data_IF_070504455941
#
_entry.id   IF_070504455941
#
_cell.length_a   1.000
_cell.length_b   1.000
_cell.length_c   1.000
_cell.angle_alpha   90.00
_cell.angle_beta   90.00
_cell.angle_gamma   90.00
#
_symmetry.space_group_name_H-M   'P 1'
#
loop_
_entity.id
_entity.type
_entity.pdbx_description
1 polymer ?
#
# COMPACT_ATOMS: atom_id res chain seq x y z
N UNK A 1 45.73 12.37 -70.17
CA UNK A 1 44.60 11.61 -70.77
C UNK A 1 44.71 10.67 -69.38
N UNK A 2 43.99 10.74 -68.13
CA UNK A 2 42.33 11.31 -67.73
C UNK A 2 41.47 10.27 -67.62
N UNK A 3 40.41 10.07 -66.63
CA UNK A 3 39.94 11.51 -65.58
C UNK A 3 40.56 11.73 -63.97
N UNK A 4 40.22 11.87 -63.24
CA UNK A 4 39.29 13.07 -62.85
C UNK A 4 37.61 12.63 -62.20
N UNK A 5 37.71 13.08 -61.28
CA UNK A 5 36.16 12.74 -60.56
C UNK A 5 36.33 12.51 -58.82
N UNK A 6 36.48 13.51 -57.77
CA UNK A 6 34.91 13.85 -57.21
C UNK A 6 33.77 13.40 -57.13
N UNK A 7 33.66 12.91 -55.94
CA UNK A 7 32.73 12.37 -54.80
C UNK A 7 32.95 12.56 -53.81
N UNK A 8 32.07 13.39 -52.93
CA UNK A 8 31.23 13.68 -51.32
C UNK A 8 30.22 12.93 -51.41
N UNK A 9 30.04 11.83 -50.72
CA UNK A 9 28.52 11.18 -50.45
C UNK A 9 28.91 11.76 -48.74
N UNK A 10 28.58 12.85 -48.14
CA UNK A 10 27.83 12.80 -47.26
C UNK A 10 26.50 12.48 -47.07
N UNK A 11 25.50 11.34 -46.55
CA UNK A 11 24.84 10.73 -45.88
C UNK A 11 24.81 9.97 -45.49
N UNK A 12 23.90 10.00 -43.94
CA UNK A 12 22.85 10.24 -43.98
C UNK A 12 21.84 9.25 -43.43
N UNK A 13 21.48 9.38 -42.16
CA UNK A 13 20.49 9.08 -41.00
C UNK A 13 20.19 7.13 -41.79
N UNK A 14 19.66 6.58 -40.68
CA UNK A 14 19.25 5.34 -40.02
C UNK A 14 20.15 4.93 -39.01
N UNK A 15 20.11 5.43 -37.54
CA UNK A 15 18.25 5.46 -37.36
C UNK A 15 17.73 4.75 -36.56
N UNK A 16 18.50 3.32 -35.40
CA UNK A 16 17.66 2.92 -34.97
C UNK A 16 18.79 2.95 -33.32
N UNK A 17 19.00 3.91 -33.05
CA UNK A 17 19.25 4.05 -31.03
C UNK A 17 18.25 3.38 -30.70
N UNK A 18 18.72 1.87 -29.99
CA UNK A 18 18.31 1.17 -28.94
C UNK A 18 18.06 2.31 -27.88
N UNK A 19 16.71 3.15 -27.79
CA UNK A 19 16.85 4.46 -26.71
C UNK A 19 15.67 3.63 -26.09
N UNK A 20 15.26 2.57 -25.58
CA UNK A 20 14.54 2.09 -24.88
C UNK A 20 14.47 0.78 -24.04
N UNK A 21 14.65 1.45 -22.89
CA UNK A 21 14.94 0.72 -21.56
C UNK A 21 16.00 1.16 -20.31
N UNK A 22 16.72 1.72 -20.32
CA UNK A 22 17.26 2.39 -19.34
C UNK A 22 16.80 3.87 -18.95
N UNK A 23 15.98 4.21 -17.84
CA UNK A 23 15.71 5.36 -16.95
C UNK A 23 13.96 5.68 -16.99
N UNK A 24 13.29 4.60 -17.32
CA UNK A 24 11.57 4.31 -17.20
C UNK A 24 11.22 3.78 -16.35
N UNK A 25 10.72 3.95 -14.95
CA UNK A 25 10.17 2.93 -13.97
C UNK A 25 8.84 2.37 -14.85
N UNK A 26 8.53 1.04 -14.56
CA UNK A 26 7.30 0.30 -15.32
C UNK A 26 6.14 0.83 -14.56
N UNK A 27 4.97 1.32 -15.06
CA UNK A 27 3.65 1.37 -14.81
C UNK A 27 3.29 0.69 -13.78
N UNK A 28 4.12 -0.81 -13.57
CA UNK A 28 3.77 -1.70 -12.99
C UNK A 28 4.29 -1.69 -11.07
N UNK A 29 5.19 -0.97 -11.13
CA UNK A 29 5.52 -0.43 -9.86
C UNK A 29 4.89 0.03 -9.16
N UNK A 30 4.25 1.66 -9.49
CA UNK A 30 3.44 2.15 -9.35
C UNK A 30 2.28 2.03 -9.00
N UNK A 31 1.54 1.56 -10.31
CA UNK A 31 0.24 0.63 -10.34
C UNK A 31 -0.35 -0.41 -9.60
N UNK A 32 0.84 -0.89 -9.47
CA UNK A 32 1.10 -2.44 -8.95
C UNK A 32 0.85 -2.21 -7.49
N UNK A 33 1.04 -1.37 -7.16
CA UNK A 33 0.77 -1.15 -5.23
C UNK A 33 -0.29 -1.18 -5.45
N UNK A 34 -1.43 -0.47 -5.86
CA UNK A 34 -2.80 -0.60 -5.62
C UNK A 34 -3.03 -2.08 -5.78
N UNK A 35 -2.59 -2.81 -6.93
CA UNK A 35 -3.29 -4.14 -7.31
C UNK A 35 -2.86 -4.87 -6.03
N UNK A 36 -1.67 -4.73 -5.71
CA UNK A 36 -1.24 -5.77 -4.40
C UNK A 36 -2.11 -5.63 -3.47
N UNK A 37 -2.10 -4.39 -2.80
CA UNK A 37 -3.27 -3.81 -1.84
C UNK A 37 -4.51 -4.32 -2.16
N UNK A 38 -5.07 -3.91 -2.99
CA UNK A 38 -6.36 -4.35 -3.16
C UNK A 38 -6.66 -6.25 -3.07
N UNK A 39 -5.70 -6.68 -3.60
CA UNK A 39 -5.47 -8.09 -3.17
C UNK A 39 -5.77 -8.50 -1.79
N UNK A 40 -4.76 -8.00 -1.29
CA UNK A 40 -4.44 -8.31 0.20
C UNK A 40 -5.73 -8.30 1.35
N UNK A 41 -5.97 -6.57 1.22
CA UNK A 41 -7.24 -6.47 1.79
C UNK A 41 -8.50 -6.73 1.24
N UNK A 42 -8.30 -7.65 0.10
CA UNK A 42 -9.11 -8.32 -0.29
C UNK A 42 -9.74 -9.75 0.98
N UNK A 43 -8.57 -10.48 1.30
CA UNK A 43 -8.33 -11.29 2.02
C UNK A 43 -8.73 -11.10 3.92
N UNK A 44 -8.61 -9.23 4.10
CA UNK A 44 -8.29 -8.74 5.07
C UNK A 44 -10.24 -8.55 5.29
N UNK A 45 -10.76 -7.92 4.45
CA UNK A 45 -12.26 -7.71 4.07
C UNK A 45 -12.65 -9.03 4.34
N UNK A 46 -12.96 -10.01 3.99
CA UNK A 46 -13.50 -11.40 3.84
C UNK A 46 -13.44 -12.06 5.22
N UNK A 47 -12.17 -11.75 6.06
CA UNK A 47 -12.27 -12.49 6.97
C UNK A 47 -11.81 -11.61 7.94
N UNK A 48 -11.37 -10.67 8.54
CA UNK A 48 -11.05 -9.44 9.49
C UNK A 48 -12.59 -9.87 10.75
N UNK A 49 -13.82 -9.35 10.35
CA UNK A 49 -14.34 -9.01 11.28
C UNK A 49 -14.98 -10.28 11.84
N UNK A 50 -14.83 -11.56 11.10
CA UNK A 50 -15.26 -13.00 11.72
C UNK A 50 -13.72 -13.52 12.43
N UNK A 51 -12.71 -13.03 12.10
CA UNK A 51 -12.01 -13.85 12.57
C UNK A 51 -11.43 -13.04 14.47
N UNK A 52 -11.61 -11.76 14.28
CA UNK A 52 -11.93 -10.68 15.93
C UNK A 52 -12.92 -11.04 16.31
N UNK A 53 -14.19 -11.59 16.06
CA UNK A 53 -15.29 -12.09 16.65
C UNK A 53 -14.95 -13.91 17.59
N UNK A 54 -14.35 -14.48 16.75
CA UNK A 54 -13.35 -15.54 17.21
C UNK A 54 -12.64 -15.88 18.32
N UNK A 55 -11.29 -14.67 17.63
CA UNK A 55 -10.67 -14.77 18.42
C UNK A 55 -10.38 -13.86 19.57
N UNK A 56 -11.45 -13.34 19.89
CA UNK A 56 -11.58 -11.77 21.49
C UNK A 56 -11.64 -12.48 22.35
N UNK A 57 -12.42 -14.54 22.74
CA UNK A 57 -12.37 -14.51 23.87
C UNK A 57 -11.11 -14.86 24.58
N UNK A 58 -10.16 -15.50 23.54
CA UNK A 58 -8.80 -15.86 23.47
C UNK A 58 -8.21 -14.84 23.94
N UNK A 59 -7.94 -13.61 22.93
CA UNK A 59 -7.29 -12.25 23.17
C UNK A 59 -7.65 -11.67 24.41
N UNK A 60 -8.64 -11.41 24.93
CA UNK A 60 -8.86 -11.11 26.50
C UNK A 60 -8.29 -11.58 27.11
N UNK A 61 -8.21 -13.18 27.29
CA UNK A 61 -8.14 -14.33 28.32
C UNK A 61 -5.84 -13.92 28.25
N UNK A 62 -5.51 -13.43 27.28
CA UNK A 62 -4.30 -13.45 27.04
C UNK A 62 -3.57 -11.69 27.20
N UNK A 63 -4.62 -10.56 27.29
CA UNK A 63 -3.97 -9.61 27.28
C UNK A 63 -4.93 -8.60 27.82
N UNK A 64 -5.26 -9.17 29.71
CA UNK A 64 -6.74 -8.41 30.17
C UNK A 64 -6.18 -7.01 30.39
N UNK A 65 -5.26 -6.40 30.10
CA UNK A 65 -5.28 -4.78 30.27
C UNK A 65 -5.58 -4.14 28.99
N UNK A 66 -6.02 -4.85 27.83
CA UNK A 66 -6.08 -4.43 26.64
C UNK A 66 -8.14 -4.05 26.73
N UNK A 67 -8.13 -3.27 26.13
CA UNK A 67 -9.70 -2.85 26.74
C UNK A 67 -10.66 -3.30 25.37
N UNK A 68 -10.64 -4.63 24.76
CA UNK A 68 -11.39 -5.62 23.47
C UNK A 68 -12.78 -4.44 23.62
N UNK A 69 -13.78 -4.52 24.53
CA UNK A 69 -14.76 -4.25 24.21
C UNK A 69 -15.00 -2.79 23.76
N UNK A 70 -14.14 -1.97 24.01
CA UNK A 70 -13.34 -0.55 22.85
C UNK A 70 -12.99 -1.15 21.82
N UNK A 71 -12.72 -2.27 21.43
CA UNK A 71 -11.47 -2.23 20.00
C UNK A 71 -12.51 -3.33 19.44
N UNK A 72 -13.91 -3.26 19.50
CA UNK A 72 -14.57 -3.67 18.82
C UNK A 72 -14.11 -3.38 17.51
N UNK A 73 -14.02 -4.10 16.17
CA UNK A 73 -14.44 -3.81 15.04
C UNK A 73 -15.50 -4.42 14.01
N UNK A 74 -16.00 -3.98 13.89
CA UNK A 74 -18.02 -4.34 13.01
C UNK A 74 -17.43 -4.58 11.48
N UNK A 75 -17.78 -4.94 10.78
CA UNK A 75 -17.71 -5.53 9.63
C UNK A 75 -17.40 -3.79 8.84
N UNK A 76 -18.80 -3.20 8.94
CA UNK A 76 -19.29 -1.87 8.53
C UNK A 76 -17.90 -0.98 9.02
N UNK A 77 -17.35 -0.89 10.13
CA UNK A 77 -16.32 0.35 10.08
C UNK A 77 -15.13 -0.48 9.72
N UNK A 78 -14.65 -1.90 9.49
CA UNK A 78 -13.90 -2.24 8.70
C UNK A 78 -13.60 -1.66 7.46
N UNK A 79 -14.69 -1.81 6.57
CA UNK A 79 -14.70 -1.92 5.20
C UNK A 79 -14.41 -0.25 4.93
N UNK A 80 -15.25 0.32 5.92
CA UNK A 80 -15.29 1.90 5.50
C UNK A 80 -13.69 2.48 5.94
N UNK A 81 -12.79 1.60 6.80
CA UNK A 81 -11.47 2.31 6.82
C UNK A 81 -10.63 1.49 5.85
N UNK A 82 -10.87 0.41 5.49
CA UNK A 82 -10.40 -0.45 4.01
C UNK A 82 -10.39 0.48 2.67
N UNK A 83 -11.33 0.78 2.21
CA UNK A 83 -11.93 1.84 1.55
C UNK A 83 -11.53 3.02 1.51
N UNK A 84 -11.26 4.28 3.15
CA UNK A 84 -10.63 4.97 2.96
C UNK A 84 -8.60 4.71 3.06
N UNK A 85 -8.18 3.89 3.04
CA UNK A 85 -6.87 3.16 2.75
C UNK A 85 -6.85 3.12 1.27
N UNK A 86 -7.29 2.86 0.94
CA UNK A 86 -7.67 2.66 -0.76
C UNK A 86 -7.64 3.80 -1.68
N UNK A 87 -8.15 4.70 -1.04
CA UNK A 87 -8.07 6.02 -1.39
C UNK A 87 -6.72 6.95 -1.70
N UNK A 88 -5.99 6.40 -0.18
CA UNK A 88 -4.27 6.52 0.32
C UNK A 88 -3.64 6.09 -0.50
N UNK A 89 -3.76 4.97 -0.80
CA UNK A 89 -3.03 4.21 -1.87
C UNK A 89 -2.81 4.17 -3.16
N UNK A 90 -4.44 4.81 -3.48
CA UNK A 90 -4.32 5.05 -4.81
C UNK A 90 -3.82 6.81 -5.32
N UNK A 91 -3.88 7.33 -3.99
CA UNK A 91 -3.63 8.81 -4.48
C UNK A 91 -1.64 8.45 -4.63
N UNK A 92 -1.17 7.68 -3.57
CA UNK A 92 0.29 7.49 -3.65
C UNK A 92 0.56 6.91 -4.89
N UNK A 93 0.13 5.81 -5.30
CA UNK A 93 0.10 4.89 -6.91
C UNK A 93 0.38 6.10 -7.70
N UNK A 94 -0.71 7.16 -7.47
CA UNK A 94 -1.31 8.17 -8.94
C UNK A 94 0.10 8.93 -8.97
N UNK A 95 0.35 9.67 -7.38
CA UNK A 95 1.76 10.65 -7.32
C UNK A 95 3.30 9.47 -7.65
N UNK A 96 3.21 8.59 -7.38
CA UNK A 96 4.04 7.69 -8.05
C UNK A 96 4.47 7.86 -9.29
N UNK A 97 3.48 6.85 -10.40
CA UNK A 97 3.17 7.00 -11.36
C UNK A 97 3.49 8.45 -12.24
N UNK A 98 3.01 9.57 -11.81
CA UNK A 98 3.50 11.14 -12.35
C UNK A 98 4.97 11.59 -12.33
N UNK A 99 5.60 10.61 -10.86
CA UNK A 99 6.99 10.94 -10.54
C UNK A 99 7.99 9.77 -10.87
N UNK A 100 7.55 9.06 -11.63
CA UNK A 100 8.23 7.55 -12.23
C UNK A 100 9.01 6.78 -11.42
N UNK A 101 8.10 6.89 -9.77
CA UNK A 101 8.50 6.50 -8.29
C UNK A 101 9.36 7.44 -7.42
N UNK A 102 9.64 8.16 -7.84
CA UNK A 102 10.60 9.23 -6.88
C UNK A 102 9.90 9.99 -5.75
N UNK A 103 8.40 10.08 -5.72
CA UNK A 103 7.67 11.08 -4.85
C UNK A 103 7.94 9.89 -3.67
N UNK A 104 8.36 10.98 -2.79
CA UNK A 104 8.15 10.56 -1.23
C UNK A 104 7.13 10.14 -0.46
N UNK A 105 5.75 10.25 -0.82
CA UNK A 105 4.84 9.69 -0.47
C UNK A 105 4.51 8.37 -1.08
N UNK A 106 4.54 8.17 -1.99
CA UNK A 106 4.75 6.85 -2.87
C UNK A 106 5.81 6.02 -2.31
N UNK A 107 7.19 6.16 -2.06
CA UNK A 107 7.95 5.54 -1.44
C UNK A 107 7.27 5.35 0.21
N UNK A 108 6.96 6.41 1.03
CA UNK A 108 6.84 6.09 2.20
C UNK A 108 5.65 4.69 2.34
N UNK A 109 4.50 5.01 1.12
CA UNK A 109 3.51 3.76 1.32
C UNK A 109 3.54 2.90 1.04
N UNK A 110 4.78 2.50 -0.25
CA UNK A 110 5.50 1.39 -0.12
C UNK A 110 6.01 0.57 0.64
N UNK A 111 6.76 1.03 1.35
CA UNK A 111 7.74 0.81 2.93
C UNK A 111 7.01 0.75 3.96
N UNK A 112 5.90 1.20 3.63
CA UNK A 112 4.44 0.75 4.97
C UNK A 112 3.92 -0.09 4.49
N UNK A 113 3.66 -0.06 2.90
CA UNK A 113 2.53 -1.78 2.73
C UNK A 113 3.55 -2.82 3.40
N UNK A 114 5.04 -3.23 2.66
CA UNK A 114 6.03 -3.84 3.28
C UNK A 114 5.93 -4.58 4.60
N UNK A 115 6.25 -3.40 5.38
CA UNK A 115 5.97 -3.57 6.97
C UNK A 115 4.33 -3.63 7.40
N UNK A 116 3.90 -3.23 6.72
CA UNK A 116 2.63 -3.86 6.76
C UNK A 116 2.08 -5.75 6.58
N UNK A 117 3.07 -6.54 5.68
CA UNK A 117 3.11 -7.34 5.32
C UNK A 117 3.57 -8.22 6.67
N UNK A 118 5.06 -7.53 6.88
CA UNK A 118 5.89 -8.14 8.11
C UNK A 118 4.94 -8.45 9.26
N UNK A 119 4.04 -7.28 10.14
CA UNK A 119 3.32 -7.77 10.80
C UNK A 119 2.14 -8.39 10.99
N UNK A 120 1.67 -8.97 9.66
CA UNK A 120 0.82 -9.72 9.49
C UNK A 120 1.48 -11.35 9.85
N UNK A 121 2.85 -11.45 9.16
CA UNK A 121 3.38 -12.48 9.96
C UNK A 121 3.72 -13.04 11.22
N UNK A 122 3.95 -11.45 11.38
CA UNK A 122 4.51 -11.74 13.29
C UNK A 122 3.65 -11.65 14.01
N UNK A 123 1.76 -11.30 13.43
CA UNK A 123 0.83 -11.91 14.12
C UNK A 123 0.36 -13.37 14.26
N UNK A 124 0.66 -13.89 12.74
CA UNK A 124 0.08 -15.22 12.86
C UNK A 124 1.17 -16.25 13.28
N UNK A 125 2.44 -15.64 13.45
CA UNK A 125 3.21 -16.38 14.05
C UNK A 125 3.26 -16.31 15.61
N UNK A 126 2.52 -15.01 16.12
CA UNK A 126 2.73 -15.33 17.60
C UNK A 126 1.17 -15.64 18.49
N UNK A 127 -0.08 -15.88 16.96
CA UNK A 127 -0.75 -17.32 17.47
C UNK A 127 -0.94 -18.37 17.27
N UNK A 128 0.59 -18.46 16.53
CA UNK A 128 0.43 -20.05 15.81
C UNK A 128 -0.52 -20.53 14.74
N UNK A 129 -1.05 -19.50 14.17
CA UNK A 129 -1.94 -20.35 13.55
C UNK A 129 -2.79 -18.87 12.51
N UNK A 130 -3.52 -18.79 11.50
CA UNK A 130 -3.99 -17.95 10.85
C UNK A 130 -4.52 -17.15 11.48
N UNK A 131 -4.25 -15.59 11.12
CA UNK A 131 -5.07 -14.68 11.10
C UNK A 131 -5.32 -13.80 9.72
N UNK A 132 -5.82 -12.88 9.60
CA UNK A 132 -6.27 -11.94 7.99
C UNK A 132 -5.46 -11.48 7.89
N UNK A 133 -4.69 -11.56 6.45
CA UNK A 133 -3.57 -11.08 6.08
C UNK A 133 -2.62 -12.09 6.04
N UNK A 134 -2.64 -13.52 6.13
CA UNK A 134 -1.85 -14.22 6.84
C UNK A 134 -1.22 -14.84 5.50
N UNK A 135 -2.25 -14.85 4.25
CA UNK A 135 -1.75 -15.72 3.18
C UNK A 135 -1.52 -14.67 2.42
N UNK A 136 -1.87 -13.75 2.19
CA UNK A 136 -1.58 -12.78 1.12
C UNK A 136 -0.19 -11.70 1.56
N UNK A 137 -0.32 -11.81 2.52
CA UNK A 137 1.32 -11.14 2.93
C UNK A 137 2.45 -11.86 2.56
N UNK A 138 2.41 -13.12 2.72
CA UNK A 138 3.88 -13.78 2.09
C UNK A 138 4.00 -14.09 0.24
N UNK A 139 2.52 -14.31 0.02
CA UNK A 139 2.23 -14.42 -1.09
C UNK A 139 2.03 -13.06 -2.28
N UNK A 140 1.84 -12.01 -1.93
CA UNK A 140 1.39 -11.00 -2.77
C UNK A 140 2.19 -9.83 -2.12
N UNK A 141 2.07 -9.17 -0.63
CA UNK A 141 2.92 -7.97 -0.29
C UNK A 141 4.46 -7.90 0.15
N UNK A 142 4.47 -9.24 0.23
CA UNK A 142 6.29 -8.46 0.36
C UNK A 142 6.95 -8.91 -0.79
N UNK A 143 6.62 -10.14 -1.59
CA UNK A 143 7.33 -10.17 -3.00
C UNK A 143 6.96 -9.13 -4.17
N UNK A 144 5.67 -8.48 -4.27
CA UNK A 144 5.56 -7.16 -4.55
C UNK A 144 6.22 -5.82 -4.20
N UNK A 145 6.33 -6.17 -2.69
CA UNK A 145 7.29 -4.54 -2.08
C UNK A 145 8.97 -4.85 -2.39
N UNK A 146 9.38 -6.08 -2.40
CA UNK A 146 10.61 -6.34 -3.19
C UNK A 146 10.97 -6.41 -4.16
N UNK A 147 10.11 -7.23 -5.03
CA UNK A 147 10.11 -6.84 -6.48
C UNK A 147 10.08 -4.99 -6.92
N UNK A 148 9.21 -4.30 -6.30
CA UNK A 148 8.93 -3.07 -6.53
C UNK A 148 10.57 -2.17 -6.06
N UNK A 149 10.64 -2.44 -5.23
CA UNK A 149 12.13 -1.72 -4.61
C UNK A 149 13.22 -2.07 -5.84
N UNK A 150 13.49 -3.49 -5.92
CA UNK A 150 14.30 -3.71 -7.11
C UNK A 150 14.61 -3.05 -8.28
N UNK A 151 13.16 -2.91 -8.95
CA UNK A 151 12.48 -2.25 -10.12
C UNK A 151 13.06 -0.86 -9.88
N UNK A 152 12.85 0.21 -8.66
CA UNK A 152 12.95 1.18 -8.41
C UNK A 152 14.58 1.31 -8.30
N UNK A 153 15.28 1.19 -8.13
CA UNK A 153 16.84 0.46 -7.83
C UNK A 153 17.40 0.52 -9.07
N UNK A 154 17.19 -0.21 -10.04
CA UNK A 154 17.97 -0.80 -11.26
C UNK A 154 17.29 0.61 -12.10
N UNK A 155 16.37 1.18 -12.19
CA UNK A 155 15.54 2.32 -12.88
C UNK A 155 16.37 3.74 -12.45
N UNK A 156 17.40 3.55 -10.62
CA UNK A 156 18.08 4.75 -10.74
C UNK A 156 17.33 5.43 -10.33
N UNK A 157 16.66 5.31 -9.69
CA UNK A 157 15.19 6.45 -8.66
C UNK A 157 16.40 6.36 -7.13
N UNK A 158 16.56 7.27 -6.72
CA UNK A 158 16.97 7.70 -5.32
C UNK A 158 16.07 7.09 -4.20
N UNK A 159 16.44 5.79 -3.96
CA UNK A 159 15.59 5.31 -3.02
C UNK A 159 16.28 5.70 -1.37
N UNK A 160 15.45 6.13 -0.78
CA UNK A 160 16.17 7.16 0.76
C UNK A 160 16.62 5.95 1.39
N UNK A 161 17.70 5.50 2.27
CA UNK A 161 17.74 4.68 3.23
C UNK A 161 17.89 5.44 4.83
N UNK A 162 17.54 5.21 5.79
CA UNK A 162 17.93 5.40 6.92
C UNK A 162 16.49 6.60 7.33
N UNK A 163 17.01 7.21 8.08
CA UNK A 163 16.13 8.40 8.87
C UNK A 163 14.54 8.67 7.92
N UNK A 164 15.27 8.88 6.58
CA UNK A 164 13.66 9.54 5.66
C UNK A 164 12.89 7.77 5.88
N UNK A 165 13.41 6.76 5.41
CA UNK A 165 11.95 5.65 5.45
C UNK A 165 11.52 5.31 7.38
N UNK A 166 12.50 5.66 8.03
CA UNK A 166 11.69 6.05 9.41
C UNK A 166 10.46 6.56 10.03
N UNK A 167 11.41 7.49 9.12
CA UNK A 167 10.00 9.15 9.57
C UNK A 167 8.69 8.58 8.72
N UNK A 168 8.66 8.29 7.71
CA UNK A 168 7.94 7.43 6.39
C UNK A 168 7.02 6.64 7.37
N UNK A 169 7.45 5.46 7.91
CA UNK A 169 7.16 4.20 8.75
C UNK A 169 6.68 4.77 9.95
N UNK A 170 6.72 5.88 10.83
CA UNK A 170 6.86 6.73 11.68
C UNK A 170 5.48 7.79 11.49
N UNK A 171 4.73 7.80 10.37
CA UNK A 171 3.94 8.18 9.88
C UNK A 171 2.33 7.33 10.08
N UNK A 172 2.83 5.99 9.52
CA UNK A 172 1.08 4.90 9.47
C UNK A 172 0.87 4.88 10.65
N UNK A 173 1.43 4.92 11.85
CA UNK A 173 -0.04 5.47 13.08
C UNK A 173 -0.58 6.32 13.06
N UNK A 174 -0.10 7.42 12.45
CA UNK A 174 -0.98 8.83 12.20
C UNK A 174 -1.80 8.36 11.18
N UNK A 175 -1.59 7.99 10.08
CA UNK A 175 -2.27 7.94 9.12
C UNK A 175 -3.67 6.62 9.52
N UNK A 176 -3.16 5.64 10.18
CA UNK A 176 -4.22 4.50 10.62
C UNK A 176 -4.99 4.93 11.19
N UNK A 177 -4.22 5.47 12.18
CA UNK A 177 -5.65 6.50 13.24
C UNK A 177 -6.28 7.30 12.59
N UNK A 178 -5.83 8.49 11.92
CA UNK A 178 -6.79 8.87 11.20
C UNK A 178 -7.90 8.30 10.08
N UNK A 179 -7.53 7.77 9.43
CA UNK A 179 -8.44 7.01 9.16
C UNK A 179 -9.57 5.72 9.72
N UNK A 180 -9.11 5.25 11.10
CA UNK A 180 -9.63 5.01 11.73
C UNK A 180 -10.65 5.62 12.74
N UNK A 181 -9.95 7.19 13.15
CA UNK A 181 -10.95 7.94 13.57
C UNK A 181 -12.40 8.64 12.82
N UNK A 182 -11.66 8.89 11.44
CA UNK A 182 -12.53 9.29 10.28
C UNK A 182 -13.73 8.43 9.94
N UNK A 183 -13.56 6.62 9.95
CA UNK A 183 -14.26 5.41 9.82
C UNK A 183 -15.63 5.45 11.06
N UNK A 184 -14.78 5.46 12.31
CA UNK A 184 -15.61 5.66 13.62
C UNK A 184 -17.09 7.06 13.39
N UNK A 185 -16.20 8.04 12.96
CA UNK A 185 -17.27 9.24 12.82
C UNK A 185 -18.45 8.69 11.49
N UNK A 186 -18.20 8.45 10.97
CA UNK A 186 -18.71 7.65 9.43
C UNK A 186 -19.79 6.43 9.47
N UNK A 187 -19.07 5.58 10.57
CA UNK A 187 -20.15 4.35 11.86
C UNK A 187 -20.80 5.13 12.05
N UNK A 188 -21.07 5.83 13.24
CA UNK A 188 -21.72 6.06 14.08
C UNK A 188 -23.03 5.78 14.01
N UNK A 189 -24.25 5.23 14.38
CA UNK A 189 -25.78 5.19 14.40
C UNK A 189 -25.77 6.95 14.93
N UNK A 190 -26.70 7.34 13.71
CA UNK A 190 -27.13 9.03 13.92
C UNK A 190 -28.25 8.58 14.88
N UNK A 191 -27.91 9.60 16.05
CA UNK A 191 -29.73 9.75 16.86
C UNK A 191 -30.45 9.86 16.29
N UNK A 192 -31.82 9.17 16.60
CA UNK A 192 -33.33 9.85 16.34
C UNK A 192 -33.63 10.76 16.25
N UNK A 193 -33.96 11.88 15.67
CA UNK A 193 -34.79 12.89 16.27
C UNK A 193 -35.46 12.89 17.50
N UNK A 194 -35.41 13.07 18.69
CA UNK A 194 -36.51 13.12 19.59
C UNK A 194 -37.64 13.78 18.94
N UNK A 195 -38.87 12.56 18.96
CA UNK A 195 -39.73 12.71 18.69
C UNK A 195 -40.24 14.26 19.23
N UNK A 196 -40.79 15.26 18.84
CA UNK A 196 -41.90 16.41 19.62
C UNK A 196 -43.07 15.95 20.04
N UNK A 197 -42.92 15.39 21.71
CA UNK A 197 -44.54 15.32 22.00
C UNK A 197 -45.10 16.18 21.42
N UNK A 198 -46.31 15.60 20.46
CA UNK A 198 -47.48 16.55 20.48
C UNK A 198 -48.29 17.13 21.53
N UNK A 199 -49.06 17.63 21.47
CA UNK A 199 -49.79 18.55 23.04
C UNK A 199 -51.27 17.61 23.07
#
# INVERSE_FOLDING_TARGET
MGPGGSGRDVRGDGGEARGDGLGRVPAGVTWGLLAAWAVHDAEELATMARWMREARPWLAERYPRVPWERLEVSQRHASVAIALMGGVVAGAAAVGARTGGRSRAFQAVLAGFGAHGVMHLAQAAAVRGYTPGSVTAPLVVLPFTAWAWRRLRAAGVPVRGGASTWAGLAALPLVLGGVHALAHVLTRPRRPATPLARP
#
